data_IF_761228696901
#
_entry.id   IF_761228696901
#
_cell.length_a   1.000
_cell.length_b   1.000
_cell.length_c   1.000
_cell.angle_alpha   90.00
_cell.angle_beta   90.00
_cell.angle_gamma   90.00
#
_symmetry.space_group_name_H-M   'P 1'
#
loop_
_entity.id
_entity.type
_entity.pdbx_description
1 polymer ?
#
# COMPACT_ATOMS: atom_id res chain seq x y z
N UNK A 1 13.13 4.77 -7.54
CA UNK A 1 12.56 4.37 -6.79
C UNK A 1 10.44 4.69 -6.66
N UNK A 2 10.61 5.53 -7.01
CA UNK A 2 8.90 6.41 -7.02
C UNK A 2 8.30 6.10 -8.26
N UNK A 3 9.40 6.10 -9.40
CA UNK A 3 8.49 5.85 -11.13
C UNK A 3 8.16 4.65 -11.15
N UNK A 4 9.48 3.49 -10.61
CA UNK A 4 8.93 2.48 -10.76
C UNK A 4 7.45 2.28 -9.97
N UNK A 5 7.49 2.38 -8.40
CA UNK A 5 6.20 1.84 -8.06
C UNK A 5 5.22 2.59 -8.52
N UNK A 6 5.17 3.89 -9.60
CA UNK A 6 4.39 4.72 -10.05
C UNK A 6 3.44 3.80 -11.14
N UNK A 7 4.65 3.43 -12.08
CA UNK A 7 4.31 2.47 -13.03
C UNK A 7 4.13 1.53 -12.65
N UNK A 8 4.21 0.66 -11.82
CA UNK A 8 3.88 -0.63 -11.44
C UNK A 8 2.71 -1.09 -11.32
N UNK A 9 2.39 -0.02 -10.29
CA UNK A 9 0.90 0.69 -9.55
C UNK A 9 0.09 0.80 -11.29
N UNK A 10 0.41 1.34 -11.88
CA UNK A 10 -0.62 1.91 -12.80
C UNK A 10 -0.70 0.66 -13.93
N UNK A 11 0.53 -0.11 -14.33
CA UNK A 11 0.01 -1.65 -14.81
C UNK A 11 -0.54 -2.18 -14.44
N UNK A 12 -0.89 -2.82 -12.80
CA UNK A 12 -1.33 -3.16 -11.58
C UNK A 12 -3.42 -2.78 -12.16
N UNK A 13 -3.48 -1.73 -12.36
CA UNK A 13 -4.94 -1.37 -12.08
C UNK A 13 -5.53 -1.13 -13.38
N UNK A 14 -4.99 -0.57 -14.52
CA UNK A 14 -4.75 -0.92 -16.10
C UNK A 14 -5.55 -2.81 -15.85
N UNK A 15 -4.81 -3.67 -15.61
CA UNK A 15 -5.17 -5.27 -15.82
C UNK A 15 -5.85 -5.50 -14.93
N UNK A 16 -6.45 -5.16 -14.22
CA UNK A 16 -7.48 -5.42 -12.91
C UNK A 16 -8.79 -4.78 -13.36
N UNK A 17 -8.93 -3.18 -14.39
CA UNK A 17 -9.65 -2.98 -14.84
C UNK A 17 -10.08 -3.51 -16.50
N UNK A 18 -8.88 -3.81 -16.92
CA UNK A 18 -9.67 -3.96 -18.31
C UNK A 18 -8.87 -5.10 -18.47
N UNK A 19 -8.51 -5.79 -18.27
CA UNK A 19 -7.55 -7.54 -18.35
C UNK A 19 -8.14 -8.35 -17.12
N UNK A 20 -8.70 -8.66 -16.15
CA UNK A 20 -8.94 -9.02 -15.49
C UNK A 20 -8.43 -10.68 -15.18
N UNK A 21 -8.38 -11.36 -15.96
CA UNK A 21 -8.51 -12.63 -16.61
C UNK A 21 -6.94 -12.77 -16.88
N UNK A 22 -6.06 -11.88 -16.80
CA UNK A 22 -4.79 -11.89 -17.45
C UNK A 22 -4.01 -11.88 -16.25
N UNK A 23 -3.73 -12.24 -15.60
CA UNK A 23 -2.65 -12.34 -13.68
C UNK A 23 -0.99 -11.79 -14.22
N UNK A 24 -0.61 -11.72 -15.29
CA UNK A 24 0.76 -11.09 -15.75
C UNK A 24 0.45 -9.54 -15.32
N UNK A 25 -0.69 -9.02 -15.81
CA UNK A 25 -0.84 -7.40 -15.02
C UNK A 25 -0.53 -7.09 -13.39
N UNK A 26 -1.44 -8.05 -12.76
CA UNK A 26 -1.10 -8.39 -11.12
C UNK A 26 0.12 -8.52 -10.83
N UNK A 27 0.59 -9.48 -11.52
CA UNK A 27 2.08 -9.99 -11.33
C UNK A 27 3.05 -8.81 -11.07
N UNK A 28 3.13 -7.73 -12.27
CA UNK A 28 4.03 -6.68 -12.27
C UNK A 28 3.33 -5.66 -11.17
N UNK A 29 2.24 -5.68 -10.85
CA UNK A 29 1.41 -4.77 -10.06
C UNK A 29 2.04 -4.73 -8.49
N UNK A 30 2.51 -6.24 -8.11
CA UNK A 30 2.86 -7.11 -6.50
C UNK A 30 4.13 -6.02 -6.31
N UNK A 31 4.73 -5.62 -7.18
CA UNK A 31 6.06 -4.47 -7.16
C UNK A 31 5.84 -3.06 -6.63
N UNK A 32 4.68 -2.59 -6.46
CA UNK A 32 4.28 -1.19 -6.20
C UNK A 32 4.40 -1.32 -4.63
N UNK A 33 3.44 -2.01 -4.19
CA UNK A 33 3.03 -1.63 -2.52
C UNK A 33 4.36 -1.78 -1.68
N UNK A 34 5.32 -2.62 -1.80
CA UNK A 34 6.48 -2.98 -0.92
C UNK A 34 7.04 -1.83 -1.01
N UNK A 35 7.11 -1.16 -2.44
CA UNK A 35 8.12 0.10 -2.68
C UNK A 35 7.47 1.52 -1.76
N UNK A 36 6.19 1.12 -1.84
CA UNK A 36 5.48 2.18 -0.77
C UNK A 36 5.71 1.73 0.94
N UNK A 37 5.36 1.13 1.11
CA UNK A 37 5.12 0.35 2.37
C UNK A 37 6.51 1.17 2.98
N UNK A 38 7.73 0.48 1.95
CA UNK A 38 9.28 1.04 2.55
C UNK A 38 9.40 2.48 2.31
N UNK A 39 8.77 2.99 1.48
CA UNK A 39 9.01 4.66 0.92
C UNK A 39 7.80 5.54 2.42
N UNK A 40 6.83 5.11 3.01
CA UNK A 40 6.40 5.41 4.49
C UNK A 40 7.44 4.92 5.71
N UNK A 41 8.42 4.00 6.03
CA UNK A 41 9.02 3.58 6.63
C UNK A 41 9.94 4.85 6.81
N UNK A 42 10.42 5.15 5.58
CA UNK A 42 11.72 5.96 5.10
C UNK A 42 11.17 7.69 5.89
N UNK A 43 10.13 8.03 5.54
CA UNK A 43 9.43 8.96 5.41
C UNK A 43 8.56 9.04 6.79
N UNK A 44 8.78 8.37 7.76
CA UNK A 44 8.16 8.33 8.98
C UNK A 44 10.13 8.27 9.57
N UNK A 45 10.77 7.94 9.54
CA UNK A 45 12.33 7.71 9.91
C UNK A 45 12.81 9.24 9.86
N UNK A 46 12.62 10.29 8.46
CA UNK A 46 13.05 10.89 7.99
C UNK A 46 12.26 12.28 8.26
N UNK A 47 11.04 12.11 8.69
CA UNK A 47 10.15 13.54 8.58
C UNK A 47 10.38 14.31 9.88
N UNK A 48 10.58 15.36 9.91
CA UNK A 48 10.72 16.30 11.22
C UNK A 48 9.40 16.73 11.74
N UNK A 49 8.16 16.36 11.21
CA UNK A 49 6.82 16.66 11.59
C UNK A 49 5.84 15.69 11.61
N UNK A 50 5.80 14.66 12.33
CA UNK A 50 5.26 13.48 12.22
C UNK A 50 3.13 14.23 12.22
N UNK A 51 2.57 14.66 12.74
CA UNK A 51 1.07 15.31 12.54
C UNK A 51 1.28 15.95 10.97
N UNK A 52 2.52 16.17 10.29
CA UNK A 52 2.21 17.32 9.24
C UNK A 52 2.27 15.72 7.90
N UNK A 53 3.08 14.49 8.57
CA UNK A 53 3.02 13.74 7.72
C UNK A 53 1.63 12.89 7.09
N UNK A 54 1.27 12.80 8.55
CA UNK A 54 -0.36 11.97 8.48
C UNK A 54 -1.34 12.71 8.07
N UNK A 55 -1.31 13.90 8.55
CA UNK A 55 -2.50 14.94 7.83
C UNK A 55 -2.03 14.91 6.11
N UNK A 56 -1.21 14.99 5.19
CA UNK A 56 -0.98 14.60 4.14
C UNK A 56 -1.37 13.00 3.83
N UNK A 57 -1.13 12.20 4.52
CA UNK A 57 -1.70 10.65 4.43
C UNK A 57 -3.11 10.60 4.23
N UNK A 58 -3.52 11.50 5.01
CA UNK A 58 -5.35 11.59 5.38
C UNK A 58 -5.80 12.19 4.03
N UNK A 59 -5.33 13.53 3.82
CA UNK A 59 -5.71 14.20 2.45
C UNK A 59 -5.35 13.61 1.44
N UNK A 60 -4.80 12.47 0.67
CA UNK A 60 -5.02 11.78 -0.39
C UNK A 60 -5.43 10.89 -0.32
N UNK A 61 -5.55 9.99 0.68
CA UNK A 61 -6.95 9.28 1.61
C UNK A 61 -7.89 9.78 0.91
N UNK A 62 -8.51 10.65 1.53
CA UNK A 62 -9.67 11.04 1.30
C UNK A 62 -9.88 11.37 -0.43
N UNK A 63 -8.85 12.46 -1.00
CA UNK A 63 -9.62 12.94 -2.01
C UNK A 63 -8.97 11.59 -3.23
N UNK A 64 -8.62 10.10 -2.52
CA UNK A 64 -8.75 9.27 -3.68
C UNK A 64 -9.89 8.11 -4.03
N UNK A 65 -10.26 8.43 -2.70
CA UNK A 65 -11.57 7.67 -2.16
C UNK A 65 -12.26 7.75 -3.48
N UNK A 66 -13.20 8.94 -3.80
CA UNK A 66 -14.13 8.58 -4.98
C UNK A 66 -13.30 7.90 -6.08
N UNK A 67 -12.45 8.59 -6.39
CA UNK A 67 -11.52 7.77 -7.80
C UNK A 67 -11.29 6.41 -7.53
N UNK A 68 -10.84 6.04 -6.41
CA UNK A 68 -10.88 4.49 -6.35
C UNK A 68 -12.30 3.93 -6.11
N UNK A 69 -13.02 4.22 -5.38
CA UNK A 69 -14.60 3.42 -5.17
C UNK A 69 -15.22 3.36 -6.63
N UNK A 70 -14.62 4.62 -7.77
CA UNK A 70 -15.32 4.62 -9.29
C UNK A 70 -14.41 3.64 -10.25
N UNK A 71 -13.26 3.55 -10.23
CA UNK A 71 -12.68 2.51 -11.04
C UNK A 71 -12.08 1.20 -10.11
N UNK A 72 -12.29 0.73 -9.04
CA UNK A 72 -11.47 -0.74 -8.29
C UNK A 72 -12.42 -1.36 -7.58
N UNK A 73 -13.07 -0.88 -6.14
CA UNK A 73 -13.87 -1.43 -5.49
C UNK A 73 -14.92 -0.61 -5.13
N UNK A 74 -16.44 -0.38 -5.66
CA UNK A 74 -17.60 0.55 -5.06
C UNK A 74 -17.26 0.33 -3.45
N UNK A 75 -17.08 -0.51 -2.88
CA UNK A 75 -17.10 -0.70 -1.62
C UNK A 75 -16.37 -0.61 -0.03
N UNK A 76 -15.45 -0.47 -0.65
CA UNK A 76 -13.79 -0.31 -0.14
C UNK A 76 -13.00 0.70 -0.04
N UNK A 77 -12.36 0.66 1.24
CA UNK A 77 -11.10 1.77 1.21
C UNK A 77 -10.33 1.59 0.67
N UNK A 78 -9.58 2.87 -0.08
CA UNK A 78 -8.15 2.46 -0.66
C UNK A 78 -6.95 2.28 0.10
N UNK A 79 -6.19 1.88 -0.53
CA UNK A 79 -4.53 1.22 0.14
C UNK A 79 -4.24 2.61 0.91
N UNK A 80 -4.47 3.63 0.69
CA UNK A 80 -3.63 5.03 1.15
C UNK A 80 -4.34 5.22 2.80
N UNK A 81 -5.30 4.23 2.62
CA UNK A 81 -6.25 3.90 4.56
C UNK A 81 -5.09 3.25 5.31
N UNK A 82 -5.39 2.18 4.34
CA UNK A 82 -3.69 1.13 4.71
C UNK A 82 -2.38 1.55 5.79
N UNK A 83 -1.98 2.46 4.46
CA UNK A 83 -0.91 3.51 4.54
C UNK A 83 -0.42 4.24 5.92
N UNK A 84 -2.05 4.78 6.07
CA UNK A 84 -2.24 5.70 7.29
C UNK A 84 -1.96 5.20 8.67
N UNK A 85 -2.82 4.23 8.98
CA UNK A 85 -3.19 3.42 9.70
C UNK A 85 -1.85 2.92 10.13
N UNK A 86 -0.97 2.14 9.61
CA UNK A 86 0.32 1.75 9.60
C UNK A 86 0.95 2.83 10.22
N UNK A 87 0.74 4.00 9.61
CA UNK A 87 1.88 4.94 9.83
C UNK A 87 1.30 5.38 11.58
N UNK A 88 -0.04 5.44 11.56
CA UNK A 88 -0.78 5.84 13.36
C UNK A 88 0.71 5.03 14.26
N UNK A 89 0.12 3.62 13.87
CA UNK A 89 0.77 2.19 14.32
C UNK A 89 2.19 2.66 14.46
N UNK A 90 2.69 2.93 13.91
CA UNK A 90 4.36 3.26 13.99
C UNK A 90 4.38 4.47 15.32
N UNK A 91 3.94 5.82 15.04
CA UNK A 91 4.02 6.76 15.79
C UNK A 91 3.11 6.40 17.22
N UNK A 92 2.50 5.13 17.49
CA UNK A 92 2.08 4.67 18.51
C UNK A 92 2.93 4.00 19.34
N UNK A 93 3.53 3.04 18.15
CA UNK A 93 5.21 2.21 19.01
C UNK A 93 6.34 2.93 19.40
N UNK A 94 6.39 3.77 18.45
CA UNK A 94 7.77 5.10 18.76
C UNK A 94 7.36 5.70 20.54
N UNK A 95 5.95 6.19 20.98
CA UNK A 95 6.17 6.57 21.99
C UNK A 95 6.21 5.57 23.22
N UNK A 96 6.06 4.23 23.22
CA UNK A 96 5.84 3.27 24.37
C UNK A 96 7.16 2.86 24.88
N UNK A 97 6.87 3.25 26.31
CA UNK A 97 8.35 2.36 27.04
C UNK A 97 8.87 1.26 26.61
N UNK A 98 8.04 -0.11 26.12
CA UNK A 98 8.75 -1.63 25.88
C UNK A 98 7.87 -1.64 24.39
N UNK A 99 8.75 -2.81 23.63
CA UNK A 99 8.12 -3.11 22.52
C UNK A 99 6.76 -3.87 23.17
N UNK A 100 7.25 -5.01 24.02
CA UNK A 100 6.10 -5.57 24.82
C UNK A 100 4.42 -5.20 24.80
N UNK A 101 4.47 -3.98 25.10
CA UNK A 101 3.60 -3.36 25.33
C UNK A 101 2.84 -2.71 23.55
N UNK A 102 3.74 -2.75 22.88
CA UNK A 102 3.20 -2.62 21.25
C UNK A 102 2.76 -3.96 20.90
N UNK A 103 2.91 -5.02 21.32
CA UNK A 103 2.12 -6.28 20.57
C UNK A 103 0.20 -6.17 20.81
N UNK A 104 -0.60 -5.59 21.87
CA UNK A 104 -1.88 -5.37 21.79
C UNK A 104 -2.07 -4.31 20.96
N UNK A 105 -1.40 -3.06 20.85
CA UNK A 105 -1.67 -2.11 19.56
C UNK A 105 -1.21 -2.91 18.16
N UNK A 106 -0.75 -3.41 18.10
CA UNK A 106 -0.71 -4.11 16.56
C UNK A 106 -1.60 -5.25 16.69
N UNK A 107 -2.17 -5.85 18.01
CA UNK A 107 -3.09 -6.87 17.31
C UNK A 107 -4.37 -6.26 16.98
N UNK A 108 -4.64 -5.27 18.14
CA UNK A 108 -5.43 -4.72 17.86
C UNK A 108 -6.16 -3.59 16.82
N UNK A 109 -5.11 -3.33 15.72
CA UNK A 109 -4.86 -2.70 14.46
C UNK A 109 -5.32 -3.71 13.26
N UNK A 110 -4.56 -4.53 13.76
CA UNK A 110 -5.00 -6.20 12.89
C UNK A 110 -6.18 -6.06 12.92
N UNK A 111 -6.73 -6.74 13.96
CA UNK A 111 -8.53 -6.80 14.13
C UNK A 111 -9.21 -5.92 13.27
N UNK A 112 -8.99 -4.44 13.66
CA UNK A 112 -9.31 -3.21 12.65
C UNK A 112 -9.37 -3.41 11.63
N UNK A 113 -8.37 -3.61 11.25
CA UNK A 113 -7.62 -3.47 9.19
C UNK A 113 -8.60 -4.58 8.43
N UNK A 114 -8.67 -5.61 9.41
CA UNK A 114 -9.28 -6.86 8.39
C UNK A 114 -10.80 -7.25 8.95
N UNK A 115 -11.22 -6.67 10.02
CA UNK A 115 -12.45 -6.09 10.18
C UNK A 115 -13.28 -5.38 8.68
N UNK A 116 -12.62 -4.04 8.22
CA UNK A 116 -13.07 -3.19 7.52
C UNK A 116 -12.46 -3.56 6.17
N UNK A 117 -12.91 -3.26 5.13
CA UNK A 117 -12.70 -3.73 3.63
C UNK A 117 -12.02 -3.13 3.46
N UNK A 118 -10.69 -2.63 3.26
CA UNK A 118 -9.39 -1.91 3.42
C UNK A 118 -8.56 -2.69 2.42
N UNK A 119 -8.19 -2.11 1.15
CA UNK A 119 -6.66 -2.65 0.62
C UNK A 119 -5.45 -2.83 1.09
N UNK A 120 -5.09 -4.01 0.77
CA UNK A 120 -4.03 -4.59 1.26
C UNK A 120 -4.07 -4.99 2.42
N UNK A 121 -5.35 -4.64 3.99
CA UNK A 121 -5.84 -4.45 5.38
C UNK A 121 -4.36 -4.76 6.18
N UNK A 122 -4.68 -5.93 7.19
CA UNK A 122 -3.51 -6.27 7.92
C UNK A 122 -2.01 -6.66 7.79
N UNK A 123 -2.13 -7.18 5.88
CA UNK A 123 -1.08 -7.60 5.29
C UNK A 123 -0.27 -6.56 5.58
N UNK A 124 -0.62 -5.41 5.26
CA UNK A 124 0.15 -3.85 4.73
C UNK A 124 0.75 -3.64 5.71
N UNK A 125 0.43 -3.56 7.35
CA UNK A 125 0.78 -3.42 8.32
C UNK A 125 1.83 -4.36 8.66
N UNK A 126 1.52 -4.73 8.81
CA UNK A 126 2.32 -6.10 9.11
C UNK A 126 3.86 -5.98 8.15
N UNK A 127 3.90 -5.57 6.38
CA UNK A 127 4.78 -5.12 5.78
C UNK A 127 5.33 -3.89 6.38
N UNK A 128 4.81 -3.22 6.99
CA UNK A 128 5.55 -1.98 7.21
C UNK A 128 6.19 -2.35 8.43
N UNK A 129 5.80 -2.71 9.18
CA UNK A 129 6.76 -3.32 10.47
C UNK A 129 7.76 -3.90 10.48
N UNK A 130 7.59 -4.99 9.35
CA UNK A 130 8.91 -5.63 8.85
C UNK A 130 10.19 -4.53 8.52
N UNK A 131 9.25 -4.11 7.52
CA UNK A 131 10.46 -2.71 6.75
C UNK A 131 11.36 -1.72 8.09
N UNK A 132 10.21 -1.90 9.22
CA UNK A 132 10.72 -0.88 10.11
C UNK A 132 12.21 -1.46 11.11
N UNK A 133 11.00 -2.43 11.75
CA UNK A 133 12.34 -3.60 12.27
C UNK A 133 13.26 -4.58 11.86
N UNK A 134 13.16 -4.83 11.07
CA UNK A 134 13.73 -5.91 10.27
C UNK A 134 15.18 -5.49 9.34
N UNK A 135 15.78 -6.01 9.00
CA UNK A 135 16.92 -5.30 7.60
C UNK A 135 18.08 -6.84 7.38
N UNK A 136 18.61 -6.57 6.18
CA UNK A 136 19.44 -7.48 5.61
C UNK A 136 18.26 -8.51 5.25
N UNK A 137 19.11 -9.90 5.36
CA UNK A 137 18.39 -11.46 5.17
C UNK A 137 17.23 -11.73 5.93
N UNK A 138 16.98 -10.93 6.82
CA UNK A 138 15.77 -11.11 8.06
C UNK A 138 14.92 -10.20 7.88
N UNK A 139 14.86 -8.88 6.46
CA UNK A 139 14.07 -8.84 5.90
C UNK A 139 12.93 -9.39 5.16
N UNK A 140 13.95 -10.54 4.30
CA UNK A 140 13.72 -10.99 3.26
C UNK A 140 12.65 -12.47 3.78
N UNK A 141 13.61 -12.97 4.87
CA UNK A 141 13.18 -14.18 5.51
C UNK A 141 11.21 -13.89 6.19
N UNK A 142 11.39 -12.81 6.97
CA UNK A 142 10.30 -11.90 7.15
C UNK A 142 9.03 -11.63 6.36
N UNK A 143 9.45 -11.42 4.96
CA UNK A 143 8.67 -11.00 3.93
C UNK A 143 8.11 -12.31 3.58
N UNK A 144 9.07 -13.18 3.50
CA UNK A 144 8.53 -14.90 2.48
C UNK A 144 7.31 -15.21 3.52
N UNK A 145 8.26 -15.39 4.88
CA UNK A 145 7.23 -15.79 6.07
C UNK A 145 5.42 -15.15 5.92
N UNK A 146 5.68 -14.17 5.94
CA UNK A 146 4.24 -12.98 5.62
C UNK A 146 3.75 -13.29 4.18
N UNK A 147 4.15 -13.62 3.27
CA UNK A 147 3.31 -13.93 1.85
C UNK A 147 3.21 -15.53 1.78
N UNK A 148 3.98 -16.47 2.12
CA UNK A 148 3.36 -18.20 3.01
C UNK A 148 2.55 -17.52 3.32
N UNK A 149 2.10 -16.93 4.75
CA UNK A 149 0.64 -17.06 6.19
C UNK A 149 -0.36 -16.60 4.77
N UNK A 150 0.00 -15.88 3.73
CA UNK A 150 -1.03 -15.30 3.11
C UNK A 150 -1.59 -16.03 2.34
N UNK A 151 -1.03 -16.51 1.73
CA UNK A 151 -1.02 -18.06 0.66
C UNK A 151 -1.61 -18.67 1.30
N UNK A 152 -1.15 -19.15 2.00
CA UNK A 152 -2.31 -20.48 3.00
C UNK A 152 -3.89 -19.68 4.11
N UNK A 153 -3.67 -18.51 3.59
CA UNK A 153 -4.61 -17.81 4.76
C UNK A 153 -5.75 -17.72 3.63
N UNK A 154 -5.55 -16.40 2.62
CA UNK A 154 -6.23 -15.73 1.51
C UNK A 154 -5.97 -16.88 -0.03
N UNK A 155 -5.16 -17.48 0.04
CA UNK A 155 -5.12 -17.71 -1.40
C UNK A 155 -4.07 -16.84 -2.33
N UNK A 156 -3.42 -15.67 -1.81
CA UNK A 156 -2.84 -14.91 -2.32
C UNK A 156 -1.76 -15.54 -3.27
N UNK A 157 -1.62 -16.08 -3.85
CA UNK A 157 -0.36 -16.65 -4.85
C UNK A 157 0.28 -15.75 -5.73
N UNK A 158 -0.84 -14.45 -5.83
CA UNK A 158 -0.12 -13.58 -6.52
C UNK A 158 1.23 -12.58 -5.78
N UNK A 159 0.73 -12.34 -4.52
CA UNK A 159 0.89 -11.33 -3.47
C UNK A 159 2.50 -12.39 -3.15
N UNK A 160 3.11 -13.21 -3.82
CA UNK A 160 4.50 -14.20 -3.73
C UNK A 160 5.39 -13.18 -4.46
N UNK A 161 5.16 -12.17 -5.60
CA UNK A 161 5.77 -11.58 -6.36
C UNK A 161 6.32 -10.36 -5.86
N UNK A 162 5.20 -9.69 -4.70
CA UNK A 162 6.01 -8.53 -3.68
C UNK A 162 7.17 -8.73 -3.73
N UNK A 163 7.58 -9.83 -3.16
CA UNK A 163 9.26 -10.04 -2.61
C UNK A 163 10.25 -9.22 -3.54
N UNK A 164 9.92 -9.11 -4.37
CA UNK A 164 11.01 -8.49 -5.77
C UNK A 164 11.76 -7.24 -5.16
N UNK A 165 11.10 -6.26 -4.56
CA UNK A 165 11.08 -4.77 -4.27
C UNK A 165 12.16 -5.65 -2.90
N UNK A 166 11.61 -6.27 -2.24
CA UNK A 166 12.56 -6.49 -1.11
C UNK A 166 14.15 -6.89 -1.07
N UNK A 167 14.11 -8.47 -1.95
CA UNK A 167 15.27 -8.32 -2.72
C UNK A 167 16.20 -7.02 -2.86
N UNK A 168 15.48 -6.29 -4.02
CA UNK A 168 16.58 -5.19 -4.27
C UNK A 168 17.38 -4.90 -3.11
N UNK A 169 16.16 -3.98 -2.01
CA UNK A 169 16.26 -3.30 -0.88
C UNK A 169 17.69 -4.25 -0.61
N UNK A 170 17.28 -5.44 -0.24
CA UNK A 170 18.06 -6.07 0.87
C UNK A 170 19.77 -6.87 0.66
N UNK A 171 19.72 -6.74 -0.61
CA UNK A 171 20.60 -7.41 -1.67
C UNK A 171 21.47 -6.26 -2.39
N UNK A 172 21.01 -5.20 -2.82
CA UNK A 172 21.45 -4.73 -3.81
C UNK A 172 21.35 -3.20 -3.10
N UNK A 173 21.67 -2.64 -1.71
CA UNK A 173 21.48 -1.16 -1.88
C UNK A 173 22.09 -0.23 -2.23
N UNK A 174 23.27 -0.43 -2.42
CA UNK A 174 23.93 0.58 -3.56
C UNK A 174 23.04 1.54 -4.84
N UNK A 175 22.66 0.08 -5.14
CA UNK A 175 21.62 0.30 -6.44
C UNK A 175 20.50 0.77 -6.15
N UNK A 176 19.92 0.58 -4.29
CA UNK A 176 18.75 0.69 -4.63
C UNK A 176 18.65 2.42 -3.96
N UNK A 177 19.77 2.54 -3.39
CA UNK A 177 20.11 4.19 -2.99
C UNK A 177 20.63 5.08 -4.45
N UNK A 178 20.54 4.72 -5.10
CA UNK A 178 20.77 5.54 -6.39
C UNK A 178 19.41 5.48 -6.93
N UNK A 179 18.31 4.73 -6.60
CA UNK A 179 17.43 4.63 -7.05
C UNK A 179 16.49 5.74 -6.13
N UNK A 180 16.87 5.75 -5.02
CA UNK A 180 16.04 6.55 -3.98
C UNK A 180 16.70 8.44 -4.16
N UNK A 181 17.65 8.40 -4.88
CA UNK A 181 17.96 9.87 -5.28
C UNK A 181 17.31 10.63 -6.42
N UNK A 182 17.04 9.66 -7.19
CA UNK A 182 16.24 9.83 -7.92
C UNK A 182 14.70 10.05 -7.70
N UNK A 183 14.52 11.62 -7.20
CA UNK A 183 13.03 11.86 -6.81
C UNK A 183 11.90 12.89 -7.46
N UNK A 184 10.36 12.09 -7.80
CA UNK A 184 9.61 13.36 -8.81
C UNK A 184 9.39 14.13 -7.99
N UNK A 185 8.84 15.54 -8.50
CA UNK A 185 8.03 16.68 -8.11
C UNK A 185 7.37 16.33 -6.82
N UNK A 186 7.07 16.95 -5.47
CA UNK A 186 6.41 16.27 -4.92
C UNK A 186 4.81 16.39 -5.18
N UNK A 187 4.39 17.36 -6.12
CA UNK A 187 2.92 17.66 -6.19
C UNK A 187 2.65 16.52 -7.49
N UNK A 188 3.68 15.84 -7.98
CA UNK A 188 3.23 14.79 -9.09
C UNK A 188 3.23 13.26 -8.29
N UNK A 189 3.97 12.71 -7.47
CA UNK A 189 4.11 12.12 -6.66
C UNK A 189 2.68 11.99 -5.59
N UNK A 190 2.63 13.20 -4.97
CA UNK A 190 0.80 13.22 -4.27
C UNK A 190 -0.61 13.28 -5.35
N UNK A 191 -0.50 14.04 -6.55
CA UNK A 191 -1.63 13.86 -7.24
C UNK A 191 -1.43 12.76 -8.07
N UNK A 192 -0.48 11.56 -8.44
CA UNK A 192 -0.30 10.19 -9.00
C UNK A 192 -1.80 9.64 -8.52
N UNK A 193 -1.79 9.36 -7.66
CA UNK A 193 -2.45 7.90 -6.87
C UNK A 193 -4.16 8.53 -7.60
N UNK A 194 -4.68 9.38 -6.85
CA UNK A 194 -5.96 10.44 -7.39
C UNK A 194 -6.47 10.54 -8.51
N UNK A 195 -5.26 10.52 -9.37
CA UNK A 195 -5.49 11.46 -10.78
C UNK A 195 -5.78 10.16 -11.76
N UNK A 196 -4.64 9.42 -11.49
CA UNK A 196 -4.18 8.14 -12.40
C UNK A 196 -6.03 7.22 -12.27
N UNK A 197 -6.24 6.88 -11.14
CA UNK A 197 -7.45 6.20 -10.54
C UNK A 197 -8.95 7.29 -11.43
N UNK A 198 -8.87 8.25 -10.94
CA UNK A 198 -9.65 9.50 -12.05
C UNK A 198 -10.01 9.13 -13.12
N UNK A 199 -8.66 8.91 -13.88
CA UNK A 199 -8.29 8.64 -15.00
C UNK A 199 -8.97 7.82 -15.48
N UNK A 200 -8.79 6.16 -14.66
CA UNK A 200 -8.90 5.00 -15.41
C UNK A 200 -10.28 5.01 -15.45
N UNK A 201 -10.92 5.71 -14.08
CA UNK A 201 -13.00 5.40 -13.62
C UNK A 201 -13.31 6.04 -15.11
N UNK A 202 -12.97 7.18 -15.69
CA UNK A 202 -13.64 7.51 -16.69
C UNK A 202 -13.26 7.11 -17.89
N UNK A 203 -12.02 6.30 -18.46
CA UNK A 203 -12.02 5.23 -19.86
C UNK A 203 -12.95 4.01 -19.42
N UNK A 204 -12.86 3.94 -18.39
CA UNK A 204 -14.25 2.74 -17.37
C UNK A 204 -15.63 3.13 -18.01
N UNK A 205 -15.69 4.15 -17.72
CA UNK A 205 -17.56 4.17 -17.56
C UNK A 205 -17.42 4.68 -19.45
N UNK A 206 -16.11 5.19 -20.35
CA UNK A 206 -16.80 5.52 -21.51
C UNK A 206 -16.96 4.04 -22.19
N UNK A 207 -15.94 3.07 -22.15
CA UNK A 207 -15.74 1.92 -22.75
C UNK A 207 -17.14 0.77 -22.46
N UNK A 208 -17.46 0.85 -20.92
CA UNK A 208 -18.18 0.55 -20.90
C UNK A 208 -19.90 0.79 -20.89
N UNK A 209 -19.50 2.02 -20.51
CA UNK A 209 -21.19 2.98 -21.29
C UNK A 209 -21.92 3.05 -19.95
N UNK A 210 -20.68 2.47 -18.41
CA UNK A 210 -21.76 2.72 -17.26
C UNK A 210 -20.85 2.81 -16.05
N UNK A 211 -21.84 3.98 -15.54
CA UNK A 211 -21.24 4.28 -14.11
C UNK A 211 -20.92 3.84 -12.69
N UNK A 212 -20.06 3.57 -12.75
CA UNK A 212 -20.31 2.72 -11.33
C UNK A 212 -20.51 3.45 -10.09
N UNK A 213 -21.77 2.78 -9.30
CA UNK A 213 -22.64 3.37 -7.66
C UNK A 213 -21.47 3.21 -7.40
N UNK A 214 -21.51 4.19 -5.75
CA UNK A 214 -20.66 3.94 -4.92
C UNK A 214 -21.23 3.38 -3.76
N UNK A 215 -21.10 1.97 -3.63
CA UNK A 215 -21.43 1.29 -2.00
C UNK A 215 -21.23 1.82 -0.61
N UNK A 216 -21.42 3.27 -0.37
CA UNK A 216 -21.51 3.67 0.59
C UNK A 216 -21.71 2.77 2.23
N UNK A 217 -22.88 2.01 2.06
CA UNK A 217 -23.12 0.90 3.27
C UNK A 217 -21.84 -0.33 3.67
N UNK A 218 -21.44 -0.62 2.93
CA UNK A 218 -20.52 -1.63 2.49
C UNK A 218 -19.04 -1.08 3.24
N UNK A 219 -18.88 0.33 2.94
CA UNK A 219 -17.60 0.68 3.53
C UNK A 219 -17.40 0.82 5.50
N UNK A 220 -18.48 0.45 5.98
CA UNK A 220 -19.32 0.11 7.19
C UNK A 220 -19.49 -0.81 7.49
N UNK A 221 -19.29 -1.95 7.03
CA UNK A 221 -20.04 -3.44 6.91
C UNK A 221 -21.25 -3.26 7.35
N UNK A 222 -22.42 -2.55 6.84
CA UNK A 222 -23.61 -2.54 7.63
C UNK A 222 -24.50 -2.81 5.97
#
# INVERSE_FOLDING_TARGET
MQIIAMLTMLIDHIGYIFFPENLAWRYVGRIAFPIYCYGLVQGHIHTSSRPKYLLRLLLIAIIAQIPYNLALNSGGWNVVFTLLLSAIVLVILDKLPSLWLGIPVVIAAIVLMDYYPIDYNAYGLLLVLIFRYTKSYWLVGAHLALNLFYMFYNYWVVQMLSILPTLLIAFTPLIWNRLERHRVPRWVWWSFYPAHLLMLAIVKAVIYKEWAQIEWRSLLNI
#
